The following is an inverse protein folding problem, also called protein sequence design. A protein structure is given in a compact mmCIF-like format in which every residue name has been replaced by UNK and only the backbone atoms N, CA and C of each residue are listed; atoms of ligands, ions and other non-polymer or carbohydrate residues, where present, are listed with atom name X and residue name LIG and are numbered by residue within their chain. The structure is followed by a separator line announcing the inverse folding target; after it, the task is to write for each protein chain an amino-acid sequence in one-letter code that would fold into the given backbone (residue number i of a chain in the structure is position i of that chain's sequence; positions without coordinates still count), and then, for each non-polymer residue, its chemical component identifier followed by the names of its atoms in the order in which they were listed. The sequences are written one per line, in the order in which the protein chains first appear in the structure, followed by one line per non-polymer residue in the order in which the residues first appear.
data_IF_128168614941
#
_entry.id   IF_128168614941
#
_cell.length_a   1.000
_cell.length_b   1.000
_cell.length_c   1.000
_cell.angle_alpha   90.00
_cell.angle_beta   90.00
_cell.angle_gamma   90.00
#
_symmetry.space_group_name_H-M   'P 1'
#
loop_
_entity.id
_entity.type
_entity.pdbx_description
1 polymer ?
#
# COMPACT_ATOMS: atom_id res chain seq x y z
N UNK A 1 -22.77 -11.32 4.50
CA UNK A 1 -23.15 -10.83 6.10
C UNK A 1 -22.24 -9.61 5.64
N UNK A 2 -23.76 -8.40 5.70
CA UNK A 2 -24.09 -6.85 5.87
C UNK A 2 -23.63 -6.84 7.62
N UNK A 3 -22.52 -5.84 7.74
CA UNK A 3 -22.39 -5.30 9.01
C UNK A 3 -23.54 -4.18 8.98
N UNK A 4 -24.54 -4.31 9.90
CA UNK A 4 -25.77 -3.71 10.08
C UNK A 4 -25.58 -2.31 10.73
N UNK A 5 -25.28 -1.04 10.08
CA UNK A 5 -25.06 0.53 10.21
C UNK A 5 -24.86 0.83 12.02
N UNK A 6 -26.25 0.62 12.53
CA UNK A 6 -26.45 0.83 13.70
C UNK A 6 -25.24 0.24 14.61
N UNK A 7 -24.66 -0.81 14.34
CA UNK A 7 -23.64 -1.51 15.73
C UNK A 7 -22.30 -0.66 14.96
N UNK A 8 -22.02 -0.53 13.95
CA UNK A 8 -20.62 0.62 13.85
C UNK A 8 -20.61 1.89 14.02
N UNK A 9 -21.59 2.43 14.62
CA UNK A 9 -22.38 4.15 14.63
C UNK A 9 -22.03 3.99 16.46
N UNK A 10 -22.16 2.61 17.29
CA UNK A 10 -21.73 2.53 18.41
C UNK A 10 -20.42 1.97 18.58
N UNK A 11 -19.69 1.25 17.75
CA UNK A 11 -18.00 0.78 17.95
C UNK A 11 -17.31 1.91 18.20
N UNK A 12 -16.22 1.95 18.98
CA UNK A 12 -15.26 2.72 19.59
C UNK A 12 -14.69 2.67 17.65
N UNK A 13 -13.71 4.15 17.30
CA UNK A 13 -13.16 4.10 16.53
C UNK A 13 -12.19 3.33 16.45
N UNK A 14 -11.21 3.36 17.63
CA UNK A 14 -10.23 2.62 17.20
C UNK A 14 -10.08 0.98 17.56
N UNK A 15 -11.62 0.56 17.85
CA UNK A 15 -12.14 -0.69 17.43
C UNK A 15 -12.50 -1.24 15.83
N UNK A 16 -12.70 -0.18 15.36
CA UNK A 16 -12.87 0.14 13.76
C UNK A 16 -11.83 -0.25 13.18
N UNK A 17 -10.59 0.54 13.99
CA UNK A 17 -9.06 0.34 13.22
C UNK A 17 -9.00 -0.79 13.17
N UNK A 18 -8.68 -1.55 14.58
CA UNK A 18 -8.78 -3.13 14.67
C UNK A 18 -9.34 -3.82 13.75
N UNK A 19 -10.40 -3.83 13.72
CA UNK A 19 -11.33 -4.81 12.64
C UNK A 19 -10.54 -4.65 11.21
N UNK A 20 -10.20 -3.44 10.80
CA UNK A 20 -10.16 -2.58 9.48
C UNK A 20 -8.70 -3.24 9.26
N UNK A 21 -7.58 -3.10 10.44
CA UNK A 21 -6.59 -3.93 10.43
C UNK A 21 -6.46 -5.36 9.90
N UNK A 22 -7.21 -6.17 11.31
CA UNK A 22 -7.50 -7.65 10.84
C UNK A 22 -8.34 -7.49 9.68
N UNK A 23 -8.78 -7.09 9.12
CA UNK A 23 -9.72 -7.44 7.71
C UNK A 23 -8.45 -7.33 6.42
N UNK A 24 -7.31 -6.38 6.58
CA UNK A 24 -6.45 -6.55 6.09
C UNK A 24 -5.35 -7.65 6.03
N UNK A 25 -5.19 -8.32 7.60
CA UNK A 25 -3.99 -9.36 7.80
C UNK A 25 -5.08 -10.30 7.05
N UNK A 26 -6.02 -11.03 7.20
CA UNK A 26 -7.06 -12.18 6.68
C UNK A 26 -7.12 -12.28 5.37
N UNK A 27 -6.87 -10.87 4.87
CA UNK A 27 -6.68 -10.92 3.04
C UNK A 27 -5.33 -11.70 2.75
N UNK A 28 -4.37 -10.87 3.25
CA UNK A 28 -3.33 -11.17 3.14
C UNK A 28 -2.97 -12.89 3.50
N UNK A 29 -3.55 -13.71 4.38
CA UNK A 29 -3.48 -14.98 4.78
C UNK A 29 -3.77 -16.01 3.57
N UNK A 30 -5.30 -15.64 3.02
CA UNK A 30 -5.53 -15.92 2.03
C UNK A 30 -4.82 -16.16 0.57
N UNK A 31 -3.71 -15.49 0.57
CA UNK A 31 -2.99 -15.07 -0.57
C UNK A 31 -2.11 -16.09 -0.49
N UNK A 32 -1.38 -16.33 1.35
CA UNK A 32 -0.27 -17.27 1.25
C UNK A 32 -1.02 -18.10 1.29
N UNK A 33 -2.23 -18.31 1.57
CA UNK A 33 -2.87 -20.32 1.04
C UNK A 33 -2.26 -20.33 -0.55
N UNK A 34 -3.30 -19.22 -0.86
CA UNK A 34 -3.91 -19.49 -2.42
C UNK A 34 -2.03 -19.84 -3.33
N UNK A 35 -1.23 -19.11 -2.96
CA UNK A 35 0.27 -19.33 -3.59
C UNK A 35 0.71 -20.48 -3.16
N UNK A 36 0.72 -20.68 -1.83
CA UNK A 36 1.37 -21.98 -0.47
C UNK A 36 0.74 -23.34 -1.41
N UNK A 37 -0.72 -23.47 -1.64
CA UNK A 37 -0.80 -24.59 -2.24
C UNK A 37 -0.39 -24.67 -3.30
N UNK A 38 -0.63 -23.88 -4.70
CA UNK A 38 -0.36 -24.04 -6.29
C UNK A 38 0.76 -23.85 -6.40
N UNK A 39 2.13 -23.16 -6.06
CA UNK A 39 3.27 -22.87 -6.12
C UNK A 39 4.17 -23.71 -6.70
N UNK A 40 3.52 -25.14 -5.35
CA UNK A 40 4.37 -26.93 -5.45
C UNK A 40 4.38 -27.58 -7.04
N UNK A 41 2.90 -27.30 -6.94
CA UNK A 41 2.27 -27.41 -8.29
C UNK A 41 2.89 -27.05 -9.76
N UNK A 42 3.43 -25.78 -9.70
CA UNK A 42 4.02 -24.62 -10.76
C UNK A 42 5.15 -25.55 -10.95
N UNK A 43 5.86 -25.30 -9.62
CA UNK A 43 7.18 -25.97 -9.96
C UNK A 43 7.52 -27.02 -10.36
N UNK A 44 6.82 -28.04 -9.94
CA UNK A 44 6.78 -29.29 -10.41
C UNK A 44 6.20 -29.43 -12.01
N UNK A 45 5.80 -28.78 -12.75
CA UNK A 45 5.39 -28.28 -13.91
C UNK A 45 6.55 -27.90 -14.65
N UNK A 46 7.45 -27.65 -14.23
CA UNK A 46 8.77 -26.71 -14.52
C UNK A 46 8.52 -25.51 -15.08
N UNK A 47 7.64 -24.50 -13.95
CA UNK A 47 8.01 -23.09 -13.67
C UNK A 47 8.82 -22.50 -12.60
N UNK A 48 9.68 -22.54 -13.10
CA UNK A 48 10.92 -21.59 -12.12
C UNK A 48 10.86 -20.80 -11.50
N UNK A 49 9.85 -19.65 -12.42
CA UNK A 49 9.74 -18.27 -11.62
C UNK A 49 8.33 -18.55 -11.31
N UNK A 50 7.51 -19.64 -10.99
CA UNK A 50 6.28 -18.98 -10.07
C UNK A 50 6.26 -18.39 -9.15
N UNK A 51 5.01 -17.39 -9.21
CA UNK A 51 5.28 -16.31 -8.13
C UNK A 51 5.41 -17.04 -6.20
N UNK A 52 6.19 -16.07 -5.98
CA UNK A 52 6.14 -16.01 -4.64
C UNK A 52 4.85 -15.75 -3.60
N UNK A 53 5.08 -16.15 -2.18
CA UNK A 53 4.04 -15.53 -1.39
C UNK A 53 4.20 -14.30 -1.19
N UNK A 54 2.65 -13.84 -0.51
CA UNK A 54 2.74 -11.77 -0.44
C UNK A 54 3.79 -11.76 0.44
N UNK A 55 4.37 -10.71 0.52
CA UNK A 55 5.13 -9.88 1.23
C UNK A 55 3.95 -9.49 2.59
N UNK A 56 4.58 -9.63 3.86
CA UNK A 56 3.45 -9.23 4.91
C UNK A 56 3.39 -7.70 4.74
N UNK A 57 1.96 -7.46 4.63
CA UNK A 57 1.18 -6.32 4.53
C UNK A 57 1.48 -5.40 5.50
N UNK A 58 1.89 -5.84 6.84
CA UNK A 58 2.18 -5.12 7.87
C UNK A 58 3.84 -4.57 7.91
N UNK A 59 4.59 -4.75 7.06
CA UNK A 59 5.97 -4.69 6.73
C UNK A 59 6.40 -3.56 5.09
N UNK A 60 4.93 -3.66 4.66
CA UNK A 60 4.90 -2.86 3.51
C UNK A 60 4.58 -1.55 3.61
N UNK A 61 5.17 -0.44 3.65
CA UNK A 61 4.94 0.77 3.95
C UNK A 61 4.35 2.16 2.55
N UNK A 62 5.22 1.12 1.57
CA UNK A 62 5.20 1.81 0.01
C UNK A 62 3.77 1.42 -0.43
N UNK A 63 3.14 2.14 -1.05
CA UNK A 63 2.13 1.95 -1.93
C UNK A 63 2.79 1.02 -3.49
N UNK A 64 3.65 1.30 -4.11
CA UNK A 64 4.22 0.46 -5.15
C UNK A 64 4.78 -0.80 -4.95
N UNK A 65 5.15 -1.04 -3.68
CA UNK A 65 5.57 -2.30 -2.90
C UNK A 65 4.38 -2.77 -2.78
N UNK A 66 3.63 -2.34 -1.95
CA UNK A 66 2.05 -3.51 -1.72
C UNK A 66 1.44 -3.77 -2.98
N UNK A 67 1.66 -2.96 -4.46
CA UNK A 67 0.76 -3.56 -5.72
C UNK A 67 1.91 -4.55 -6.13
N UNK A 68 3.18 -4.78 -5.85
CA UNK A 68 4.18 -5.14 -6.55
C UNK A 68 4.47 -6.14 -5.48
N UNK A 69 4.21 -6.45 -4.23
CA UNK A 69 4.63 -7.75 -3.83
C UNK A 69 3.57 -8.65 -2.85
N UNK A 70 2.14 -7.86 -2.77
CA UNK A 70 0.82 -8.74 -2.34
C UNK A 70 0.32 -9.46 -3.34
N UNK A 71 -0.26 -9.49 -4.88
CA UNK A 71 -0.71 -10.25 -6.08
C UNK A 71 0.54 -9.83 -6.57
N UNK A 72 1.32 -10.67 -6.58
CA UNK A 72 2.49 -10.82 -7.50
C UNK A 72 2.24 -11.68 -9.17
N UNK A 73 1.19 -12.51 -8.88
CA UNK A 73 0.50 -12.86 -10.29
C UNK A 73 0.09 -11.75 -10.65
N UNK A 74 -1.08 -11.23 -10.27
CA UNK A 74 -1.43 -9.65 -11.08
C UNK A 74 -1.23 -8.68 -11.27
N UNK A 75 0.07 -8.32 -10.37
CA UNK A 75 1.08 -7.71 -11.01
C UNK A 75 1.89 -7.99 -11.82
N UNK A 76 2.03 -9.09 -12.41
CA UNK A 76 3.16 -9.20 -13.31
C UNK A 76 2.05 -9.33 -14.55
N UNK A 77 1.05 -10.07 -14.53
CA UNK A 77 -0.20 -9.93 -15.63
C UNK A 77 -0.47 -8.41 -16.28
N UNK A 78 -0.57 -7.14 -15.27
CA UNK A 78 -0.86 -6.13 -15.84
C UNK A 78 0.45 -5.72 -15.76
N UNK A 79 2.05 -5.76 -15.66
CA UNK A 79 3.09 -5.24 -15.88
C UNK A 79 3.80 -5.18 -16.86
N UNK A 80 3.73 -6.43 -17.27
CA UNK A 80 4.46 -7.07 -19.11
C UNK A 80 3.95 -6.18 -19.93
N UNK A 81 2.47 -6.02 -20.26
CA UNK A 81 1.95 -5.12 -21.61
C UNK A 81 2.20 -3.82 -20.92
N UNK A 82 2.35 -3.24 -20.00
CA UNK A 82 2.04 -1.84 -19.96
C UNK A 82 3.17 -1.08 -19.93
N UNK A 83 4.44 -1.81 -18.51
CA UNK A 83 5.50 -1.04 -18.15
C UNK A 83 6.50 -1.51 -19.47
N UNK A 84 7.01 -0.18 -19.94
CA UNK A 84 7.85 -0.01 -20.57
C UNK A 84 9.30 0.39 -20.01
N UNK A 85 10.34 -0.36 -19.90
CA UNK A 85 11.89 -0.06 -19.07
C UNK A 85 12.26 1.45 -19.33
N UNK A 86 12.05 1.47 -20.86
CA UNK A 86 12.85 2.64 -21.67
C UNK A 86 12.05 4.06 -21.40
N UNK A 87 10.84 3.79 -20.25
CA UNK A 87 10.32 4.79 -19.83
C UNK A 87 10.40 4.99 -17.89
N UNK A 88 11.05 4.03 -17.78
CA UNK A 88 11.04 3.71 -16.27
C UNK A 88 11.20 5.35 -14.91
N UNK A 89 12.41 5.98 -15.96
CA UNK A 89 11.96 7.15 -15.68
C UNK A 89 11.75 8.51 -15.93
N UNK A 90 10.56 8.42 -16.60
CA UNK A 90 9.59 9.36 -16.96
C UNK A 90 8.67 9.33 -15.62
N UNK A 91 8.18 10.55 -15.34
CA UNK A 91 6.73 10.70 -14.33
C UNK A 91 5.88 10.42 -14.69
N UNK A 92 5.81 11.34 -16.54
CA UNK A 92 5.07 11.23 -16.80
C UNK A 92 4.48 9.96 -17.53
N UNK A 93 5.16 9.17 -17.81
CA UNK A 93 4.70 7.53 -18.36
C UNK A 93 4.37 6.85 -17.54
N UNK A 94 5.30 7.44 -15.85
CA UNK A 94 4.47 6.46 -14.91
C UNK A 94 3.13 6.81 -14.01
N UNK A 95 2.61 8.10 -14.30
CA UNK A 95 1.49 7.96 -14.41
C UNK A 95 0.23 7.37 -14.97
N UNK A 96 0.80 7.67 -16.78
CA UNK A 96 0.08 6.83 -17.66
C UNK A 96 -0.03 5.31 -17.48
N UNK A 97 0.92 4.64 -17.46
CA UNK A 97 1.02 3.22 -16.74
C UNK A 97 0.60 2.91 -15.26
N UNK A 98 0.21 3.53 -14.83
CA UNK A 98 -0.72 3.54 -13.12
C UNK A 98 -1.83 3.99 -13.83
N UNK A 99 -2.50 4.98 -14.17
CA UNK A 99 -3.95 5.09 -15.00
C UNK A 99 -4.57 3.94 -15.87
N UNK A 100 -3.70 3.44 -16.40
CA UNK A 100 -3.94 2.64 -17.47
C UNK A 100 -3.89 0.94 -16.48
N UNK A 101 -3.53 0.51 -15.73
CA UNK A 101 -2.95 -0.35 -14.74
C UNK A 101 -4.53 -0.03 -13.64
N UNK A 102 -4.62 1.14 -12.99
CA UNK A 102 -5.93 1.22 -12.35
C UNK A 102 -7.03 0.76 -13.26
N UNK A 103 -6.94 1.46 -14.56
CA UNK A 103 -8.39 1.22 -15.24
C UNK A 103 -8.44 -0.54 -15.46
N UNK A 104 -7.57 -1.06 -15.99
CA UNK A 104 -7.58 -2.59 -15.76
C UNK A 104 -8.28 -3.49 -14.77
N UNK A 105 -7.32 -2.75 -13.44
CA UNK A 105 -7.51 -3.20 -12.35
C UNK A 105 -9.78 -3.27 -11.43
N UNK A 106 -10.18 -2.14 -12.51
CA UNK A 106 -11.41 -1.58 -12.23
C UNK A 106 -11.99 -2.22 -12.93
N UNK A 107 -11.94 -2.57 -14.11
CA UNK A 107 -12.65 -3.79 -15.11
C UNK A 107 -12.68 -4.99 -14.49
N UNK A 108 -11.58 -5.88 -14.28
CA UNK A 108 -11.14 -6.92 -13.68
C UNK A 108 -12.47 -7.16 -12.25
N UNK A 109 -12.08 -6.48 -11.37
CA UNK A 109 -13.14 -6.34 -10.42
C UNK A 109 -14.26 -6.18 -10.36
N UNK A 110 -15.02 -5.86 -11.97
CA UNK A 110 -16.53 -5.36 -11.74
C UNK A 110 -17.26 -4.39 -12.13
N UNK A 111 -16.78 -3.40 -12.46
CA UNK A 111 -17.05 -1.73 -12.43
C UNK A 111 -18.28 -1.42 -11.22
N UNK A 112 -18.14 -2.12 -9.95
CA UNK A 112 -18.90 -1.32 -8.92
C UNK A 112 -18.17 -0.15 -8.49
N UNK A 113 -19.40 0.98 -7.98
CA UNK A 113 -18.58 1.96 -7.21
C UNK A 113 -17.76 2.00 -6.58
N UNK A 114 -17.76 1.03 -5.82
CA UNK A 114 -16.60 0.72 -4.24
C UNK A 114 -15.32 0.76 -5.21
N UNK A 115 -15.61 -0.15 -6.14
CA UNK A 115 -14.04 -0.53 -6.96
C UNK A 115 -13.48 0.46 -7.70
N UNK A 116 -14.34 1.24 -8.38
CA UNK A 116 -13.99 2.55 -8.89
C UNK A 116 -13.60 4.14 -7.78
N UNK A 117 -14.21 3.70 -6.96
CA UNK A 117 -13.24 4.88 -5.61
C UNK A 117 -11.87 4.28 -4.93
N UNK A 118 -11.84 2.78 -5.20
CA UNK A 118 -10.67 2.51 -4.32
C UNK A 118 -9.64 2.55 -5.33
N UNK A 119 -9.89 2.48 -6.56
CA UNK A 119 -9.10 2.53 -7.79
C UNK A 119 -8.29 3.86 -8.09
N UNK A 120 -9.20 4.89 -8.20
CA UNK A 120 -9.15 6.51 -7.91
C UNK A 120 -8.02 6.61 -6.68
N UNK A 121 -8.62 6.38 -5.92
CA UNK A 121 -7.65 6.54 -4.64
C UNK A 121 -5.93 5.53 -4.67
N UNK A 122 -6.24 4.76 -5.16
CA UNK A 122 -4.73 4.05 -5.13
C UNK A 122 -3.79 4.56 -5.90
N UNK A 123 -4.57 4.97 -7.30
CA UNK A 123 -3.86 5.77 -8.34
C UNK A 123 -3.40 7.29 -8.29
N UNK A 124 -3.96 7.90 -7.32
CA UNK A 124 -3.55 9.31 -6.29
C UNK A 124 -2.68 8.98 -5.45
N UNK A 125 -2.62 8.09 -4.77
CA UNK A 125 -1.85 7.15 -4.02
C UNK A 125 -0.24 7.01 -4.37
N UNK A 126 -0.39 6.19 -5.67
CA UNK A 126 0.91 5.78 -6.50
C UNK A 126 1.40 7.04 -7.00
N UNK A 127 0.62 8.12 -7.87
CA UNK A 127 1.04 9.26 -8.28
C UNK A 127 2.02 9.42 -7.55
N UNK A 128 1.45 10.25 -6.29
CA UNK A 128 2.15 11.04 -5.27
C UNK A 128 3.35 10.66 -4.55
N UNK A 129 3.31 9.12 -4.25
CA UNK A 129 4.51 8.06 -4.18
C UNK A 129 5.56 8.66 -5.19
N UNK A 130 5.33 8.53 -6.34
CA UNK A 130 6.09 8.22 -7.78
C UNK A 130 6.75 9.94 -8.05
N UNK A 131 5.75 10.77 -7.83
CA UNK A 131 6.46 12.27 -7.66
C UNK A 131 7.41 12.55 -6.66
N UNK A 132 7.04 12.17 -5.46
CA UNK A 132 8.09 12.00 -4.31
C UNK A 132 9.43 11.14 -4.75
N UNK A 133 9.80 10.08 -5.00
CA UNK A 133 10.74 9.66 -5.97
C UNK A 133 11.29 10.27 -6.37
N UNK A 134 10.72 11.18 -7.84
CA UNK A 134 11.26 11.68 -8.31
C UNK A 134 11.64 13.00 -7.71
N UNK A 135 11.39 13.92 -7.24
CA UNK A 135 11.54 15.02 -6.00
C UNK A 135 12.87 14.54 -6.28
N UNK A 136 12.66 12.90 -4.70
CA UNK A 136 14.03 13.02 -4.66
C UNK A 136 15.30 12.02 -4.98
N UNK A 137 15.16 12.25 -6.36
CA UNK A 137 16.79 11.83 -7.03
C UNK A 137 17.19 13.04 -7.76
N UNK A 138 16.29 14.06 -7.58
CA UNK A 138 17.07 15.64 -7.81
C UNK A 138 18.12 15.82 -7.02
N UNK A 139 19.31 15.94 -7.90
CA UNK A 139 20.72 16.66 -7.13
C UNK A 139 20.56 17.85 -5.97
N UNK A 140 19.35 19.02 -6.81
CA UNK A 140 19.61 20.31 -5.27
C UNK A 140 18.45 19.72 -4.21
N UNK A 141 17.30 18.91 -4.18
CA UNK A 141 17.16 18.37 -3.71
C UNK A 141 17.58 17.43 -2.37
N UNK A 142 18.67 16.34 -2.79
CA UNK A 142 19.57 15.92 -2.11
C UNK A 142 20.90 16.96 -1.62
N UNK A 143 21.30 17.50 -2.09
CA UNK A 143 22.14 18.47 -1.29
C UNK A 143 21.78 19.28 -0.61
N UNK A 144 20.37 19.99 -0.47
CA UNK A 144 19.41 20.44 0.62
C UNK A 144 19.26 19.54 1.79
N UNK A 145 18.88 18.67 1.89
CA UNK A 145 18.94 17.67 2.09
C UNK A 145 19.99 16.91 3.20
N UNK A 146 20.82 16.80 2.64
CA UNK A 146 22.34 16.57 3.31
C UNK A 146 22.57 17.43 4.04
N UNK A 147 22.69 18.81 3.62
CA UNK A 147 23.17 20.18 4.34
C UNK A 147 22.09 20.25 5.89
N UNK A 148 20.93 20.01 5.83
CA UNK A 148 20.27 20.24 7.00
C UNK A 148 19.76 18.88 7.70
N UNK A 149 20.04 18.18 7.03
CA UNK A 149 19.42 16.62 7.98
C UNK A 149 21.00 15.20 8.24
N UNK A 150 21.25 15.19 9.54
CA UNK A 150 22.32 14.25 9.67
C UNK A 150 21.19 13.04 8.82
N UNK A 151 21.87 12.06 8.36
CA UNK A 151 21.47 10.23 7.95
C UNK A 151 20.26 9.77 9.00
N UNK A 152 20.74 9.85 10.41
CA UNK A 152 19.15 9.82 11.06
C UNK A 152 18.02 10.94 10.46
N UNK A 153 18.36 11.67 10.60
CA UNK A 153 17.28 12.60 10.23
C UNK A 153 16.75 13.02 9.22
N UNK A 154 17.25 12.50 8.08
CA UNK A 154 16.94 12.30 6.77
C UNK A 154 15.73 10.98 6.95
N UNK A 155 15.89 9.55 7.46
CA UNK A 155 15.07 8.63 7.74
C UNK A 155 13.94 9.11 8.18
N UNK A 156 14.45 9.76 9.70
CA UNK A 156 12.94 10.31 10.10
C UNK A 156 12.13 10.94 9.28
N UNK A 157 12.75 11.98 8.83
CA UNK A 157 12.05 12.85 7.83
C UNK A 157 10.91 12.03 6.60
N UNK A 158 12.15 11.42 5.86
CA UNK A 158 10.97 10.28 4.81
C UNK A 158 9.91 9.37 5.65
N UNK A 159 10.19 8.82 6.73
CA UNK A 159 8.93 8.06 7.51
C UNK A 159 7.90 9.27 8.11
N UNK A 160 8.32 10.24 8.42
CA UNK A 160 7.51 11.31 8.52
C UNK A 160 6.68 11.42 7.12
N UNK A 161 7.35 11.69 5.99
CA UNK A 161 6.39 11.84 4.70
C UNK A 161 5.18 10.56 4.24
N UNK A 162 5.99 9.39 4.39
CA UNK A 162 5.02 8.16 4.16
C UNK A 162 4.19 8.07 5.22
N UNK A 163 4.29 8.14 6.51
CA UNK A 163 3.27 8.02 7.17
C UNK A 163 1.79 8.68 7.09
N UNK A 164 1.44 9.84 6.08
CA UNK A 164 0.13 10.38 5.84
C UNK A 164 -0.18 9.49 4.12
N UNK A 165 0.96 8.75 3.71
CA UNK A 165 0.41 8.10 2.66
C UNK A 165 -0.03 6.21 3.44
N UNK A 166 0.80 5.85 4.01
CA UNK A 166 0.20 4.75 4.60
C UNK A 166 -1.36 4.90 5.37
N UNK A 167 -1.58 5.91 6.11
CA UNK A 167 -2.71 6.47 6.67
C UNK A 167 -3.44 6.21 5.18
N UNK A 168 -3.53 6.61 4.30
CA UNK A 168 -4.33 7.08 2.77
C UNK A 168 -4.23 5.68 2.15
N UNK A 169 -3.71 4.60 2.59
CA UNK A 169 -3.46 3.31 1.98
C UNK A 169 -4.50 2.51 2.87
N UNK A 170 -4.31 2.76 4.11
CA UNK A 170 -5.21 2.02 4.92
C UNK A 170 -6.93 2.21 4.71
N UNK A 171 -6.63 3.82 4.73
CA UNK A 171 -8.43 4.19 4.09
C UNK A 171 -9.04 3.68 3.09
N UNK A 172 -8.00 3.87 1.89
CA UNK A 172 -8.28 3.02 0.86
C UNK A 172 -8.93 1.49 0.85
N UNK A 173 -8.01 1.33 1.45
CA UNK A 173 -8.07 -0.34 1.85
C UNK A 173 -9.66 -0.71 2.72
N UNK A 174 -10.10 -0.07 3.67
CA UNK A 174 -11.52 -0.42 4.03
C UNK A 174 -12.48 -0.12 2.61
N UNK A 175 -12.62 0.98 1.86
CA UNK A 175 -13.69 0.98 1.13
C UNK A 175 -13.70 -0.77 0.33
N UNK A 176 -12.33 -1.10 -0.26
CA UNK A 176 -12.07 -2.72 -0.67
C UNK A 176 -12.60 -3.52 0.17
N UNK A 177 -12.33 -4.01 1.39
CA UNK A 177 -12.76 -4.94 1.94
C UNK A 177 -14.13 -4.73 2.50
N UNK A 178 -14.35 -3.74 2.97
CA UNK A 178 -15.77 -3.27 3.99
C UNK A 178 -17.21 -3.35 3.05
N UNK A 179 -16.78 -2.65 1.84
CA UNK A 179 -17.93 -1.85 0.98
C UNK A 179 -18.27 -0.65 1.48
N UNK A 180 -18.92 -0.02 0.33
CA UNK A 180 -18.85 1.50 0.32
C UNK A 180 -19.68 2.18 1.43
N UNK A 181 -20.77 1.74 2.04
CA UNK A 181 -21.70 2.18 2.97
C UNK A 181 -21.22 1.80 4.35
N UNK A 182 -20.98 0.40 4.49
CA UNK A 182 -19.92 0.61 5.92
C UNK A 182 -18.32 1.28 6.10
N UNK A 183 -17.53 1.36 4.65
CA UNK A 183 -16.50 1.61 4.76
C UNK A 183 -16.28 3.15 4.74
N UNK A 184 -17.57 3.92 4.29
CA UNK A 184 -17.51 5.47 4.71
C UNK A 184 -18.15 5.72 5.99
N UNK A 185 -18.86 5.22 7.17
CA UNK A 185 -19.01 4.55 8.49
C UNK A 185 -17.65 4.71 9.04
N UNK A 186 -16.65 3.28 8.76
CA UNK A 186 -15.66 3.23 8.99
C UNK A 186 -14.56 4.40 8.93
N UNK A 187 -14.37 5.06 7.53
CA UNK A 187 -13.02 6.26 7.40
C UNK A 187 -13.85 7.25 8.00
N UNK A 188 -15.38 7.67 8.62
CA UNK A 188 -16.09 9.15 8.99
C UNK A 188 -15.48 8.98 10.18
N UNK A 189 -15.25 7.56 11.01
CA UNK A 189 -15.55 7.26 12.82
C UNK A 189 -14.39 7.76 12.84
N UNK A 190 -12.88 7.57 12.11
CA UNK A 190 -11.42 6.82 12.05
C UNK A 190 -11.18 8.76 12.11
N UNK A 191 -11.67 9.15 11.32
CA UNK A 191 -11.07 10.90 10.97
C UNK A 191 -11.50 11.14 11.79
N UNK A 192 -13.00 11.66 12.39
CA UNK A 192 -13.27 12.51 13.60
C UNK A 192 -12.87 11.95 14.86
N UNK A 193 -11.50 11.47 14.97
CA UNK A 193 -11.58 10.88 16.35
C UNK A 193 -10.96 11.81 16.95
N UNK A 194 -10.76 12.07 17.78
CA UNK A 194 -10.17 13.76 18.93
C UNK A 194 -8.35 13.67 18.63
N UNK A 195 -7.96 14.59 18.50
CA UNK A 195 -6.38 14.89 18.14
C UNK A 195 -5.60 14.02 18.90
N UNK A 196 -6.02 13.82 20.14
CA UNK A 196 -5.34 12.88 20.74
C UNK A 196 -4.68 11.14 20.71
N UNK A 197 -5.96 11.15 19.82
CA UNK A 197 -6.31 9.63 19.51
C UNK A 197 -5.76 9.13 18.11
N UNK A 198 -5.89 10.57 16.88
CA UNK A 198 -5.33 10.81 15.72
C UNK A 198 -3.57 10.63 15.84
N UNK A 199 -3.01 11.57 17.29
CA UNK A 199 -1.63 11.35 17.27
C UNK A 199 -1.34 10.24 17.50
N UNK A 200 -2.17 9.72 18.18
CA UNK A 200 -1.79 7.86 18.91
C UNK A 200 -1.91 7.12 17.50
N UNK A 201 -2.54 6.92 16.51
CA UNK A 201 -3.04 6.62 15.61
C UNK A 201 -1.81 6.68 14.46
N UNK A 202 -1.15 8.14 14.17
CA UNK A 202 -0.37 8.96 13.56
C UNK A 202 0.98 7.98 13.71
N UNK A 203 1.25 8.10 15.09
CA UNK A 203 2.61 7.55 15.77
C UNK A 203 2.64 6.19 15.74
N UNK A 204 1.59 5.81 16.02
CA UNK A 204 1.28 3.75 15.61
C UNK A 204 2.05 3.67 13.92
N UNK A 205 1.76 4.32 12.71
CA UNK A 205 2.21 4.19 11.63
C UNK A 205 3.32 4.58 11.55
N UNK A 206 3.51 5.58 12.15
CA UNK A 206 5.37 6.40 11.63
C UNK A 206 6.37 5.19 12.36
N UNK A 207 5.84 4.68 13.69
CA UNK A 207 6.91 3.79 14.05
C UNK A 207 6.67 2.08 13.26
N UNK A 208 5.57 1.71 12.51
CA UNK A 208 5.78 0.79 11.94
C UNK A 208 6.45 1.28 10.57
N UNK A 209 6.33 1.71 9.92
CA UNK A 209 7.38 2.81 9.24
C UNK A 209 8.58 2.61 9.21
N UNK A 210 9.20 3.41 10.35
CA UNK A 210 10.53 3.17 11.10
C UNK A 210 10.65 1.56 11.05
N UNK A 211 10.21 0.76 12.03
CA UNK A 211 10.74 -0.65 11.83
C UNK A 211 10.67 -1.71 10.22
N UNK A 212 9.77 -0.87 9.40
CA UNK A 212 10.50 -1.28 8.21
C UNK A 212 11.07 -1.02 7.43
N UNK A 213 11.49 -0.33 7.11
CA UNK A 213 12.49 0.65 6.78
C UNK A 213 13.59 0.41 7.14
N UNK A 214 14.17 -0.13 8.90
CA UNK A 214 15.46 -0.56 9.84
C UNK A 214 15.60 -1.61 9.14
N UNK A 215 14.78 -2.76 8.93
CA UNK A 215 14.52 -3.78 8.63
C UNK A 215 14.73 -4.46 7.10
N UNK A 216 13.86 -3.11 5.89
CA UNK A 216 14.53 -3.05 4.47
C UNK A 216 16.04 -2.82 4.46
N UNK A 217 16.46 -2.04 5.82
CA UNK A 217 18.19 -1.44 4.83
C UNK A 217 18.84 -2.64 5.72
N UNK A 218 18.31 -3.22 6.81
CA UNK A 218 19.63 -4.84 7.43
C UNK A 218 19.75 -5.68 6.50
N UNK A 219 18.31 -6.01 5.76
CA UNK A 219 17.86 -7.03 4.17
C UNK A 219 18.94 -7.10 2.93
N UNK A 220 19.41 -5.60 2.84
CA UNK A 220 20.18 -5.27 2.02
C UNK A 220 21.45 -5.54 2.23
N UNK A 221 22.26 -5.35 3.88
CA UNK A 221 23.30 -5.10 3.87
C UNK A 221 24.09 -6.71 4.37
N UNK A 222 22.95 -7.64 4.00
CA UNK A 222 23.03 -9.30 4.35
C UNK A 222 23.19 -9.91 3.27
N UNK A 223 22.71 -9.12 1.42
CA UNK A 223 23.21 -9.59 0.46
C UNK A 223 24.43 -8.71 -0.31
N UNK A 224 25.39 -7.90 0.64
CA UNK A 224 26.46 -7.45 0.79
C UNK A 224 27.41 -8.41 0.98
#
# INVERSE_FOLDING_TARGET
MGQKPEYLLKTSPWLLCGIAYMSGQFFMLKYVVFYGMTRPFGLEDGIDDYPEHPKCIARIYSYSAMWRHFDRGLYWFIREPIIREEYRNSLLWKFISSLISFSFVFIYHGTYKVIFIWSIMNLIAVSIESLGKWISKSVKYRQLLDATLSPRGQRRFYCICMTPLLLFSFLSNIYFFIGLKPGHIYISRILSMSIKHQMVLVFVLYSGIQSSVELERKEMFKLT
#
